data_IF_495225470479
#
_entry.id   IF_495225470479
#
_cell.length_a   1.000
_cell.length_b   1.000
_cell.length_c   1.000
_cell.angle_alpha   90.00
_cell.angle_beta   90.00
_cell.angle_gamma   90.00
#
_symmetry.space_group_name_H-M   'P 1'
#
loop_
_entity.id
_entity.type
_entity.pdbx_description
1 polymer ?
#
# COMPACT_ATOMS: atom_id res chain seq x y z
N UNK A 1 24.17 36.96 -1.86
CA UNK A 1 23.03 37.57 -0.89
C UNK A 1 21.75 36.38 -1.84
N UNK A 2 21.49 35.31 -1.17
CA UNK A 2 20.47 34.93 0.07
C UNK A 2 20.75 33.83 0.16
N UNK A 3 20.83 33.92 1.52
CA UNK A 3 20.89 32.23 2.38
C UNK A 3 19.00 32.08 2.69
N UNK A 4 18.18 31.26 2.47
CA UNK A 4 17.50 30.71 2.86
C UNK A 4 17.27 30.37 4.33
N UNK A 5 17.13 31.17 5.01
CA UNK A 5 16.47 30.58 6.49
C UNK A 5 15.65 29.70 6.86
N UNK A 6 15.37 28.59 7.51
CA UNK A 6 14.48 27.83 8.02
C UNK A 6 13.05 28.13 8.17
N UNK A 7 12.34 28.01 7.16
CA UNK A 7 10.76 28.93 6.72
C UNK A 7 9.86 28.49 8.64
N UNK A 8 9.77 29.27 9.40
CA UNK A 8 8.85 29.11 10.44
C UNK A 8 7.29 28.54 9.49
N UNK A 9 6.72 27.13 10.29
CA UNK A 9 5.56 27.00 10.28
C UNK A 9 4.71 26.69 11.70
N UNK A 10 4.09 27.80 11.44
CA UNK A 10 2.89 28.11 12.53
C UNK A 10 1.44 26.83 12.33
N UNK A 11 1.03 25.76 12.57
CA UNK A 11 -0.12 25.06 12.59
C UNK A 11 -0.66 25.53 13.53
N UNK A 12 -1.77 25.90 13.32
CA UNK A 12 -3.01 26.20 14.07
C UNK A 12 -3.67 25.73 15.02
N UNK A 13 -3.80 25.96 16.42
CA UNK A 13 -5.15 24.95 17.51
C UNK A 13 -5.81 23.93 16.99
N UNK A 14 -4.82 22.50 17.68
CA UNK A 14 -5.16 21.67 18.13
C UNK A 14 -6.01 21.71 19.22
N UNK A 15 -7.46 22.00 18.69
CA UNK A 15 -9.14 21.92 19.35
C UNK A 15 -9.18 20.13 19.36
N UNK A 16 -8.95 19.69 19.77
CA UNK A 16 -9.95 18.48 20.41
C UNK A 16 -10.03 18.08 21.87
N UNK A 17 -10.58 18.39 22.71
CA UNK A 17 -10.74 17.58 24.13
C UNK A 17 -11.10 16.09 23.74
N UNK A 18 -10.53 15.33 23.87
CA UNK A 18 -10.69 13.59 23.66
C UNK A 18 -11.25 13.27 24.85
N UNK A 19 -13.02 13.28 24.85
CA UNK A 19 -13.49 12.27 26.56
C UNK A 19 -13.10 11.05 25.77
N UNK A 20 -12.20 10.51 25.68
CA UNK A 20 -11.91 9.22 26.20
C UNK A 20 -12.66 8.42 27.28
N UNK A 21 -14.00 8.41 27.13
CA UNK A 21 -14.54 7.25 28.10
C UNK A 21 -14.03 5.89 27.98
N UNK A 22 -13.67 5.01 28.70
CA UNK A 22 -13.75 3.26 27.76
C UNK A 22 -14.32 2.64 27.77
N UNK A 23 -14.69 3.14 26.25
CA UNK A 23 -16.06 1.78 26.01
C UNK A 23 -14.95 0.39 25.55
N UNK A 24 -15.55 -0.60 26.14
CA UNK A 24 -15.15 -2.11 26.44
C UNK A 24 -15.44 -2.49 25.09
N UNK A 25 -14.04 -3.00 24.43
CA UNK A 25 -13.85 -3.87 22.84
C UNK A 25 -14.53 -4.74 23.30
N UNK A 26 -15.24 -4.86 21.66
CA UNK A 26 -16.10 -6.62 21.61
C UNK A 26 -14.92 -7.61 21.73
N UNK A 27 -15.24 -8.73 22.25
CA UNK A 27 -14.39 -9.60 22.44
C UNK A 27 -14.30 -10.43 20.90
N UNK A 28 -12.53 -10.51 21.14
CA UNK A 28 -12.24 -10.89 19.85
C UNK A 28 -12.19 -12.80 19.59
N UNK A 29 -12.93 -12.33 18.41
CA UNK A 29 -12.75 -14.04 17.95
C UNK A 29 -11.66 -15.01 17.99
N UNK A 30 -11.23 -16.01 18.56
CA UNK A 30 -10.17 -16.84 18.74
C UNK A 30 -9.97 -17.15 16.64
N UNK A 31 -8.80 -16.68 16.18
CA UNK A 31 -8.07 -16.86 15.04
C UNK A 31 -8.47 -18.27 14.50
N UNK A 32 -9.54 -18.52 13.56
CA UNK A 32 -8.73 -20.31 13.36
C UNK A 32 -7.50 -20.38 13.47
N UNK A 33 -7.03 -21.52 13.74
CA UNK A 33 -5.76 -22.48 13.62
C UNK A 33 -5.22 -21.85 12.33
N UNK A 34 -3.91 -20.99 12.73
CA UNK A 34 -3.01 -20.39 11.08
C UNK A 34 -2.87 -21.90 10.42
N UNK A 35 -3.82 -21.63 9.59
CA UNK A 35 -3.44 -22.70 8.48
C UNK A 35 -2.17 -22.96 8.10
N UNK A 36 -1.48 -24.02 8.23
CA UNK A 36 0.14 -23.67 7.46
C UNK A 36 -0.26 -24.32 6.15
N UNK A 37 0.02 -23.26 5.34
CA UNK A 37 -0.03 -23.56 3.98
C UNK A 37 1.23 -24.20 4.19
N UNK A 38 1.03 -25.33 3.14
CA UNK A 38 2.24 -26.47 2.38
C UNK A 38 2.78 -25.93 1.54
N UNK A 39 4.21 -25.44 1.75
CA UNK A 39 4.96 -24.77 0.82
C UNK A 39 5.81 -26.48 0.03
N UNK A 40 5.64 -27.05 0.23
CA UNK A 40 6.00 -28.31 -0.12
C UNK A 40 5.04 -28.61 -1.13
N UNK A 41 3.81 -28.29 -1.06
CA UNK A 41 2.95 -28.84 -2.17
C UNK A 41 3.13 -27.74 -3.14
N UNK A 42 3.51 -28.31 -4.56
CA UNK A 42 3.56 -27.19 -5.83
C UNK A 42 2.19 -26.19 -6.21
N UNK A 43 2.74 -25.66 -5.45
CA UNK A 43 1.99 -24.11 -5.87
C UNK A 43 1.87 -24.48 -7.56
N UNK A 44 0.37 -24.29 -7.89
CA UNK A 44 0.38 -24.06 -9.09
C UNK A 44 1.33 -23.00 -10.31
N UNK A 45 1.66 -23.31 -11.11
CA UNK A 45 2.86 -22.33 -11.58
C UNK A 45 2.04 -21.39 -12.13
N UNK A 46 2.26 -20.05 -11.72
CA UNK A 46 1.53 -18.90 -12.36
C UNK A 46 2.45 -19.24 -13.70
N UNK A 47 1.51 -18.70 -14.78
CA UNK A 47 2.18 -18.53 -16.08
C UNK A 47 1.64 -17.95 -16.85
N UNK A 48 2.43 -17.04 -16.99
CA UNK A 48 2.41 -15.60 -17.60
C UNK A 48 2.31 -15.56 -19.22
N UNK A 49 1.44 -15.13 -19.64
CA UNK A 49 0.89 -14.69 -20.68
C UNK A 49 2.45 -14.54 -21.76
N UNK A 50 1.83 -14.85 -22.91
CA UNK A 50 3.35 -15.06 -24.04
C UNK A 50 3.24 -13.23 -24.39
N UNK A 51 2.97 -12.33 -23.99
CA UNK A 51 3.45 -10.94 -24.40
C UNK A 51 4.65 -11.03 -23.09
N UNK A 52 4.48 -11.68 -22.26
CA UNK A 52 6.06 -11.00 -21.00
C UNK A 52 7.27 -11.80 -21.60
N UNK A 53 8.09 -10.67 -22.11
CA UNK A 53 9.23 -10.92 -22.27
C UNK A 53 9.45 -10.94 -24.28
N UNK A 54 8.53 -10.92 -24.65
CA UNK A 54 8.33 -10.88 -25.72
C UNK A 54 8.89 -9.66 -26.30
N UNK A 55 9.75 -10.00 -27.82
CA UNK A 55 11.05 -8.86 -27.79
C UNK A 55 9.79 -7.83 -28.65
N UNK A 56 9.81 -5.94 -28.60
CA UNK A 56 9.14 -5.61 -29.29
C UNK A 56 7.83 -5.37 -29.13
N UNK A 57 7.11 -6.22 -27.81
CA UNK A 57 5.72 -6.17 -27.51
C UNK A 57 5.07 -4.37 -26.79
N UNK A 58 6.23 -3.60 -26.56
CA UNK A 58 6.17 -2.87 -25.53
C UNK A 58 5.66 -1.56 -26.47
N UNK A 59 6.62 -1.55 -27.72
CA UNK A 59 6.98 -0.67 -28.88
C UNK A 59 5.68 -0.88 -29.86
N UNK A 60 5.05 -2.13 -30.08
CA UNK A 60 4.02 -2.73 -30.61
C UNK A 60 2.74 -2.14 -30.01
N UNK A 61 2.54 -2.04 -28.87
CA UNK A 61 1.53 -1.97 -27.81
C UNK A 61 1.83 -0.85 -26.59
N UNK A 62 2.09 0.45 -26.75
CA UNK A 62 2.48 1.38 -25.74
C UNK A 62 1.58 0.92 -24.15
N UNK A 63 2.14 0.96 -23.16
CA UNK A 63 1.32 1.29 -22.05
C UNK A 63 0.43 2.55 -21.76
N UNK A 64 -0.16 2.87 -21.99
CA UNK A 64 -1.29 4.15 -21.59
C UNK A 64 -0.39 4.67 -20.62
N UNK A 65 0.11 5.50 -20.08
CA UNK A 65 0.70 6.55 -19.15
C UNK A 65 -0.80 7.64 -18.98
N UNK A 66 -0.93 7.80 -17.45
CA UNK A 66 -2.02 8.82 -17.04
C UNK A 66 -0.85 9.69 -16.89
N UNK A 67 -1.47 11.11 -17.31
CA UNK A 67 -1.06 12.11 -17.52
C UNK A 67 -1.16 12.87 -16.29
N UNK A 68 -0.23 13.25 -15.38
CA UNK A 68 -0.18 13.69 -13.95
C UNK A 68 0.41 15.20 -14.08
N UNK A 69 -0.78 15.82 -14.41
CA UNK A 69 -0.86 17.50 -14.33
C UNK A 69 -0.20 17.71 -12.94
#
# INVERSE_FOLDING_TARGET
LSRSGPGNSSSPGGGHACSSEPKETPQKRARPDESVVDLTDAEPKFVLPNCFGAQGFLEKYPPAVADTE
#
